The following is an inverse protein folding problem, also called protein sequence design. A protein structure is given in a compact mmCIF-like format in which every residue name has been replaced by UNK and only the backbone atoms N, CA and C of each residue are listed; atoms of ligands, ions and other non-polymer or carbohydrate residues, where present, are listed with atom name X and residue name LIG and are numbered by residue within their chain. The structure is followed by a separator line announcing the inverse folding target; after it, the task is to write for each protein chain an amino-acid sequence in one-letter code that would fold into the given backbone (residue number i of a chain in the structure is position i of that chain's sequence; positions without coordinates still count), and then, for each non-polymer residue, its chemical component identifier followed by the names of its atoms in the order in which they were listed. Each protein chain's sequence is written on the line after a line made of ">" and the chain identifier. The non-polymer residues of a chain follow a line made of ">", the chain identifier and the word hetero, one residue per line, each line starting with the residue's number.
data_IF_324916945340
#
_entry.id   IF_324916945340
#
_cell.length_a   1.000
_cell.length_b   1.000
_cell.length_c   1.000
_cell.angle_alpha   90.00
_cell.angle_beta   90.00
_cell.angle_gamma   90.00
#
_symmetry.space_group_name_H-M   'P 1'
#
loop_
_entity.id
_entity.type
_entity.pdbx_description
1 polymer ?
#
# COMPACT_ATOMS: atom_id res chain seq x y z
N UNK A 1 1.01 9.53 -16.82
CA UNK A 1 1.03 10.01 -15.35
C UNK A 1 0.51 11.67 -15.56
N UNK A 2 0.04 12.39 -16.75
CA UNK A 2 -0.10 13.32 -16.44
C UNK A 2 -1.90 13.62 -16.45
N UNK A 3 -2.63 12.67 -16.45
CA UNK A 3 -4.23 12.91 -16.47
C UNK A 3 -4.69 12.88 -14.30
N UNK A 4 -3.73 12.05 -14.19
CA UNK A 4 -4.30 12.34 -12.46
C UNK A 4 -3.75 13.64 -11.93
N UNK A 5 -2.90 14.54 -12.68
CA UNK A 5 -2.71 15.91 -11.92
C UNK A 5 -4.03 17.20 -12.63
N UNK A 6 -4.21 17.20 -13.96
CA UNK A 6 -5.05 17.44 -14.32
C UNK A 6 -6.53 17.15 -13.86
N UNK A 7 -6.90 16.07 -13.36
CA UNK A 7 -8.64 15.74 -12.79
C UNK A 7 -8.25 16.74 -11.20
N UNK A 8 -7.00 16.04 -10.44
CA UNK A 8 -6.77 16.19 -9.09
C UNK A 8 -6.85 17.69 -8.27
N UNK A 9 -6.26 18.57 -9.36
CA UNK A 9 -6.18 19.78 -9.29
C UNK A 9 -7.84 20.97 -10.04
N UNK A 10 -7.98 20.61 -11.15
CA UNK A 10 -9.62 20.83 -11.33
C UNK A 10 -10.36 21.38 -10.41
N UNK A 11 -10.42 23.08 -10.02
CA UNK A 11 -11.23 23.32 -9.23
C UNK A 11 -11.05 23.50 -8.05
N UNK A 12 -9.52 23.81 -7.78
CA UNK A 12 -9.10 24.58 -6.81
C UNK A 12 -9.23 25.88 -7.09
N UNK A 13 -9.35 27.21 -6.69
CA UNK A 13 -9.24 28.36 -6.80
C UNK A 13 -8.23 28.43 -6.18
N UNK A 14 -7.11 29.31 -7.31
CA UNK A 14 -5.96 30.14 -7.01
C UNK A 14 -5.79 30.48 -5.72
N UNK A 15 -5.86 30.33 -4.35
CA UNK A 15 -5.26 31.21 -3.50
C UNK A 15 -4.02 32.00 -3.82
N UNK A 16 -4.57 33.05 -3.66
CA UNK A 16 -3.32 33.89 -3.99
C UNK A 16 -2.33 33.69 -2.65
N UNK A 17 -1.79 33.26 -2.09
CA UNK A 17 -0.19 33.14 -1.40
C UNK A 17 0.70 34.47 -2.09
N UNK A 18 1.37 34.85 -0.86
CA UNK A 18 2.30 35.78 -1.17
C UNK A 18 3.61 35.39 -2.20
N UNK A 19 3.51 36.20 -3.27
CA UNK A 19 4.35 35.65 -4.58
C UNK A 19 5.65 35.55 -3.69
N UNK A 20 6.10 34.19 -3.68
CA UNK A 20 7.30 33.74 -3.45
C UNK A 20 7.85 33.86 -4.86
N UNK A 21 8.76 34.52 -5.33
CA UNK A 21 9.66 34.62 -6.48
C UNK A 21 10.55 32.90 -6.36
N UNK A 22 10.12 32.01 -5.93
CA UNK A 22 10.87 30.89 -5.82
C UNK A 22 11.50 30.72 -7.12
N UNK A 23 12.66 30.61 -7.16
CA UNK A 23 13.97 29.77 -8.29
C UNK A 23 13.26 28.42 -8.34
N UNK A 24 12.50 28.27 -9.51
CA UNK A 24 11.86 26.63 -10.06
C UNK A 24 12.98 25.48 -9.68
N UNK A 25 13.96 25.96 -9.84
CA UNK A 25 15.20 24.70 -9.65
C UNK A 25 15.90 24.84 -8.29
N UNK A 26 15.62 25.42 -7.66
CA UNK A 26 15.26 24.92 -5.49
C UNK A 26 14.88 24.54 -5.52
N UNK A 27 12.76 24.26 -5.71
CA UNK A 27 12.25 23.66 -5.10
C UNK A 27 12.36 22.02 -5.55
N UNK A 28 12.50 22.08 -6.86
CA UNK A 28 12.74 20.43 -7.70
C UNK A 28 13.95 19.80 -7.32
N UNK A 29 15.26 20.74 -6.50
CA UNK A 29 15.79 19.91 -5.99
C UNK A 29 15.43 19.31 -4.48
N UNK A 30 14.79 20.79 -3.65
CA UNK A 30 14.22 20.26 -2.57
C UNK A 30 13.36 18.75 -2.58
N UNK A 31 12.52 18.96 -3.50
CA UNK A 31 11.20 17.42 -3.82
C UNK A 31 12.14 16.60 -4.15
N UNK A 32 13.40 16.33 -4.90
CA UNK A 32 13.91 15.15 -5.80
C UNK A 32 14.76 14.91 -4.12
N UNK A 33 15.19 15.69 -3.32
CA UNK A 33 15.71 15.21 -2.36
C UNK A 33 14.95 14.46 -0.95
N UNK A 34 13.50 14.70 -1.32
CA UNK A 34 13.06 13.99 -0.27
C UNK A 34 12.67 12.50 -0.66
N UNK A 35 12.25 12.51 -1.78
CA UNK A 35 11.96 11.32 -2.77
C UNK A 35 13.12 10.27 -3.04
N UNK A 36 14.07 11.23 -2.79
CA UNK A 36 15.84 10.30 -2.84
C UNK A 36 15.71 8.97 -2.25
N UNK A 37 15.26 8.55 -0.86
CA UNK A 37 15.99 7.48 -0.20
C UNK A 37 14.36 6.38 -0.52
N UNK A 38 13.39 6.90 -1.02
CA UNK A 38 12.31 5.96 -1.58
C UNK A 38 12.36 5.26 -2.74
N UNK A 39 12.86 6.27 -4.23
CA UNK A 39 13.56 6.28 -5.44
C UNK A 39 14.86 4.44 -4.79
N UNK A 40 15.85 5.41 -4.18
CA UNK A 40 17.09 4.29 -4.01
C UNK A 40 16.48 3.56 -3.62
N UNK A 41 15.72 2.92 -2.72
CA UNK A 41 15.04 1.61 -2.14
C UNK A 41 14.52 1.14 -3.54
N UNK A 42 13.74 1.53 -3.89
CA UNK A 42 12.67 1.09 -4.99
C UNK A 42 14.07 0.49 -6.12
N UNK A 43 15.31 1.35 -6.83
CA UNK A 43 16.23 1.13 -7.44
C UNK A 43 16.78 0.06 -7.56
N UNK A 44 17.10 -0.17 -6.31
CA UNK A 44 17.47 -1.28 -5.02
C UNK A 44 17.22 -2.56 -5.30
N UNK A 45 15.88 -2.90 -5.30
CA UNK A 45 15.23 -3.75 -5.04
C UNK A 45 14.96 -4.17 -6.86
N UNK A 46 14.65 -3.25 -7.89
CA UNK A 46 14.09 -3.53 -8.97
C UNK A 46 15.02 -3.57 -9.49
N UNK A 47 16.14 -3.22 -10.07
CA UNK A 47 17.73 -3.35 -10.43
C UNK A 47 18.40 -4.24 -10.29
N UNK A 48 18.80 -4.09 -8.91
CA UNK A 48 19.71 -5.46 -8.24
C UNK A 48 19.25 -5.90 -7.57
N UNK A 49 17.79 -6.44 -7.84
CA UNK A 49 17.05 -7.75 -7.06
C UNK A 49 17.76 -7.86 -6.08
N UNK A 50 17.88 -7.56 -4.97
CA UNK A 50 18.24 -7.20 -3.69
C UNK A 50 17.21 -7.44 -2.75
N UNK A 51 17.24 -8.49 -1.81
CA UNK A 51 16.16 -8.74 -0.87
C UNK A 51 15.86 -7.33 -0.64
N UNK A 52 14.12 -6.96 -0.32
CA UNK A 52 13.37 -5.85 0.13
C UNK A 52 13.97 -5.18 1.21
N UNK A 53 14.30 -6.49 2.33
CA UNK A 53 14.53 -6.47 3.81
C UNK A 53 16.40 -6.01 4.01
N UNK A 54 17.01 -6.19 2.99
CA UNK A 54 18.32 -5.78 2.87
C UNK A 54 18.56 -4.46 2.12
N UNK A 55 17.70 -4.16 1.23
CA UNK A 55 17.16 -2.64 0.56
C UNK A 55 17.10 -1.70 1.40
N UNK A 56 15.88 -2.01 2.26
CA UNK A 56 15.44 -1.09 2.96
C UNK A 56 15.75 -0.80 4.22
N UNK A 57 16.71 -1.85 4.92
CA UNK A 57 17.46 -1.44 6.22
C UNK A 57 19.17 -0.82 5.32
N UNK A 58 19.53 -0.78 4.12
CA UNK A 58 20.72 -0.23 3.51
C UNK A 58 20.81 1.24 3.56
N UNK A 59 19.09 1.59 2.95
CA UNK A 59 19.16 2.71 2.49
C UNK A 59 18.74 3.56 3.75
N UNK A 60 18.24 3.05 5.03
CA UNK A 60 18.44 3.27 6.38
C UNK A 60 19.36 4.07 7.13
N UNK A 61 20.58 3.09 7.00
CA UNK A 61 21.36 2.98 7.51
C UNK A 61 22.46 4.19 6.61
N UNK A 62 22.10 4.27 5.34
CA UNK A 62 22.63 5.67 4.26
C UNK A 62 22.12 6.58 4.83
N UNK A 63 21.02 6.37 4.70
CA UNK A 63 20.36 8.04 5.29
C UNK A 63 21.06 8.83 6.74
N UNK A 64 20.99 7.94 7.76
CA UNK A 64 21.69 7.56 9.34
C UNK A 64 23.36 8.33 9.16
N UNK A 65 24.09 7.55 7.96
CA UNK A 65 25.08 7.94 8.10
C UNK A 65 25.47 9.36 7.21
N UNK A 66 24.67 9.75 6.42
CA UNK A 66 24.62 10.56 5.28
C UNK A 66 24.22 11.95 6.89
N UNK A 67 23.34 11.96 7.26
CA UNK A 67 22.99 12.91 8.06
C UNK A 67 23.70 12.77 9.53
N UNK A 68 24.46 12.59 9.85
CA UNK A 68 25.62 11.93 10.69
C UNK A 68 24.98 11.84 11.82
N UNK A 69 23.91 11.37 12.48
CA UNK A 69 22.85 11.40 13.49
C UNK A 69 23.71 10.44 14.98
N UNK A 70 23.36 11.03 15.67
CA UNK A 70 24.63 10.30 17.19
C UNK A 70 23.65 8.72 17.20
N UNK A 71 24.53 8.28 18.28
CA UNK A 71 24.22 6.70 18.65
C UNK A 71 22.52 6.64 19.78
N UNK A 72 22.92 7.75 20.37
CA UNK A 72 21.70 7.71 21.04
C UNK A 72 20.40 8.60 20.37
N UNK A 73 20.28 8.91 19.08
CA UNK A 73 19.33 9.20 18.52
C UNK A 73 18.79 8.05 17.55
N UNK A 74 19.95 7.41 17.08
CA UNK A 74 19.46 6.36 16.56
C UNK A 74 18.52 5.45 17.30
N UNK A 75 19.27 4.88 18.51
CA UNK A 75 18.83 3.91 19.16
C UNK A 75 17.01 4.52 19.66
N UNK A 76 17.12 5.67 20.19
CA UNK A 76 15.60 6.43 20.33
C UNK A 76 14.88 6.32 19.52
N UNK A 77 15.15 6.57 17.98
CA UNK A 77 14.30 6.24 17.02
C UNK A 77 13.56 5.45 16.42
N UNK A 78 14.67 4.46 16.71
CA UNK A 78 14.19 2.75 16.22
C UNK A 78 13.10 2.40 17.41
N UNK A 79 13.34 2.75 18.66
CA UNK A 79 12.59 2.02 19.84
C UNK A 79 11.20 2.97 19.74
N UNK A 80 11.54 4.59 18.94
CA UNK A 80 9.62 4.91 18.77
C UNK A 80 8.81 4.41 17.37
N UNK A 81 9.88 4.10 16.42
CA UNK A 81 8.84 3.25 15.17
C UNK A 81 8.12 2.04 15.80
N UNK A 82 8.96 0.91 16.51
CA UNK A 82 8.76 -0.19 16.90
C UNK A 82 7.31 -0.67 17.84
N UNK A 83 6.04 -0.19 16.98
CA UNK A 83 4.71 -0.18 17.74
C UNK A 83 4.36 -1.72 18.41
N UNK A 84 4.53 -1.86 19.66
CA UNK A 84 4.08 -3.30 20.19
C UNK A 84 2.75 -3.69 19.30
N UNK A 85 1.77 -2.74 18.99
CA UNK A 85 0.62 -2.88 18.24
C UNK A 85 1.06 -3.56 17.23
N UNK A 86 1.85 -3.31 16.02
CA UNK A 86 2.26 -3.84 14.73
C UNK A 86 2.88 -5.29 15.11
N UNK A 87 3.69 -5.24 16.23
CA UNK A 87 4.58 -6.71 16.42
C UNK A 87 3.27 -7.59 16.65
N UNK A 88 2.57 -7.48 17.19
CA UNK A 88 1.24 -8.12 18.16
C UNK A 88 0.81 -8.59 16.42
N UNK A 89 0.36 -7.61 15.68
CA UNK A 89 -0.32 -8.24 14.73
C UNK A 89 0.19 -8.93 13.46
N UNK A 90 1.51 -8.70 13.55
CA UNK A 90 2.72 -9.63 12.23
C UNK A 90 2.45 -11.13 13.05
N UNK A 91 2.53 -11.25 14.23
CA UNK A 91 2.57 -12.42 15.04
C UNK A 91 1.23 -13.23 14.75
N UNK A 92 0.72 -12.30 15.03
CA UNK A 92 -0.90 -12.68 14.92
C UNK A 92 -1.15 -13.50 13.31
N UNK A 93 -0.87 -12.90 12.29
CA UNK A 93 -0.66 -13.43 11.16
C UNK A 93 0.18 -14.28 10.74
N UNK A 94 1.34 -14.39 10.98
CA UNK A 94 2.00 -15.63 11.38
C UNK A 94 1.59 -16.79 11.66
N UNK A 95 0.92 -17.07 12.99
CA UNK A 95 0.27 -18.00 13.35
C UNK A 95 -1.09 -18.45 12.58
N UNK A 96 -1.71 -17.50 12.62
CA UNK A 96 -2.79 -17.79 11.81
C UNK A 96 -2.67 -18.27 9.96
N UNK A 97 -1.99 -17.97 9.67
CA UNK A 97 -1.07 -18.35 7.90
C UNK A 97 -0.59 -19.85 8.55
N UNK A 98 -0.03 -19.76 9.73
CA UNK A 98 0.03 -21.42 10.11
C UNK A 98 -0.78 -22.56 10.51
N UNK A 99 -1.46 -22.08 10.86
CA UNK A 99 -3.04 -22.77 11.53
C UNK A 99 -3.77 -22.96 10.20
N UNK A 100 -4.01 -22.32 9.08
CA UNK A 100 -4.59 -22.43 7.93
C UNK A 100 -3.57 -23.58 7.13
N UNK A 101 -2.19 -23.72 7.19
CA UNK A 101 -1.85 -24.44 6.64
C UNK A 101 -1.38 -25.75 7.25
N UNK A 102 -1.42 -26.15 8.62
CA UNK A 102 -1.58 -27.12 8.76
C UNK A 102 -2.96 -28.03 9.03
N UNK A 103 -3.91 -26.88 9.30
CA UNK A 103 -5.39 -27.39 9.27
C UNK A 103 -5.70 -28.51 7.71
N UNK A 104 -5.21 -27.84 6.92
CA UNK A 104 -5.42 -28.00 5.39
C UNK A 104 -6.52 -27.23 4.82
N UNK A 105 -7.19 -26.24 5.35
CA UNK A 105 -8.34 -25.40 5.41
C UNK A 105 -7.18 -24.70 3.52
N UNK A 106 -6.29 -24.02 3.82
CA UNK A 106 -5.88 -23.75 2.36
C UNK A 106 -6.07 -24.62 0.87
N UNK A 107 -5.61 -26.18 1.24
CA UNK A 107 -6.02 -27.16 -0.05
C UNK A 107 -7.60 -26.94 -0.29
N UNK A 108 -8.55 -26.88 1.04
CA UNK A 108 -10.06 -27.31 0.94
C UNK A 108 -10.63 -25.84 0.13
N UNK A 109 -9.71 -24.75 0.45
CA UNK A 109 -10.69 -23.68 -0.14
C UNK A 109 -9.93 -23.85 -1.79
N UNK A 110 -8.59 -23.66 -1.71
CA UNK A 110 -8.58 -24.21 -2.96
C UNK A 110 -9.47 -24.67 -3.99
N UNK A 111 -9.27 -26.05 -3.32
CA UNK A 111 -10.29 -27.02 -4.30
C UNK A 111 -11.43 -26.58 -4.58
N UNK A 112 -12.20 -25.58 -3.52
CA UNK A 112 -13.34 -25.48 -3.56
C UNK A 112 -13.97 -24.79 -4.64
N UNK A 113 -13.00 -23.46 -4.75
CA UNK A 113 -12.94 -22.60 -5.69
C UNK A 113 -12.48 -23.29 -7.37
N UNK A 114 -11.88 -24.13 -7.27
CA UNK A 114 -11.36 -24.72 -8.74
C UNK A 114 -12.56 -25.57 -8.85
N UNK A 115 -13.59 -26.40 -8.07
CA UNK A 115 -14.99 -27.09 -8.18
C UNK A 115 -15.79 -25.98 -8.81
N UNK A 116 -15.77 -25.04 -8.31
CA UNK A 116 -17.44 -23.67 -8.34
C UNK A 116 -17.14 -23.57 -9.33
N UNK A 117 -15.96 -23.39 -10.36
CA UNK A 117 -16.24 -22.92 -11.64
C UNK A 117 -16.10 -21.05 -11.58
N UNK A 118 -16.07 -20.65 -10.45
CA UNK A 118 -15.73 -19.58 -10.28
C UNK A 118 -14.35 -18.24 -10.81
N UNK A 119 -14.04 -17.75 -11.19
CA UNK A 119 -13.29 -16.54 -11.96
C UNK A 119 -12.13 -16.38 -10.97
N UNK A 120 -11.09 -17.18 -11.42
CA UNK A 120 -9.94 -16.62 -9.96
C UNK A 120 -9.72 -15.17 -9.85
N UNK A 121 -9.85 -14.60 -10.96
CA UNK A 121 -9.96 -13.06 -10.78
C UNK A 121 -10.79 -11.99 -10.08
N UNK A 122 -11.89 -13.15 -9.82
CA UNK A 122 -13.35 -12.31 -8.91
C UNK A 122 -13.20 -12.83 -7.68
N UNK A 123 -12.62 -13.79 -6.95
CA UNK A 123 -12.06 -14.29 -6.23
C UNK A 123 -10.49 -13.18 -5.17
N UNK A 124 -9.25 -13.27 -6.33
CA UNK A 124 -8.72 -11.66 -6.24
C UNK A 124 -9.01 -10.59 -5.93
N UNK A 125 -10.51 -9.94 -6.51
CA UNK A 125 -10.62 -8.72 -6.08
C UNK A 125 -11.30 -8.78 -4.98
N UNK A 126 -12.27 -9.22 -4.92
CA UNK A 126 -13.70 -9.35 -3.91
C UNK A 126 -12.77 -9.92 -2.45
N UNK A 127 -12.34 -10.44 -2.02
CA UNK A 127 -11.87 -11.02 -0.87
C UNK A 127 -10.86 -10.06 -0.01
N UNK A 128 -9.56 -9.50 -1.25
CA UNK A 128 -9.16 -8.16 -0.80
C UNK A 128 -9.68 -7.19 -0.62
N UNK A 129 -10.73 -6.42 -1.21
CA UNK A 129 -11.68 -5.55 -1.34
C UNK A 129 -11.93 -5.28 -0.16
N UNK A 130 -12.99 -6.32 0.18
CA UNK A 130 -14.08 -6.94 1.66
C UNK A 130 -13.50 -6.65 2.54
N UNK A 131 -11.88 -7.17 2.55
CA UNK A 131 -11.30 -6.94 4.04
C UNK A 131 -10.69 -5.95 4.15
N UNK A 132 -10.21 -5.42 3.15
CA UNK A 132 -9.72 -4.04 2.92
C UNK A 132 -10.84 -2.74 3.75
N UNK A 133 -11.87 -3.31 2.64
CA UNK A 133 -13.40 -2.30 3.39
C UNK A 133 -13.50 -1.90 5.16
N UNK A 134 -13.70 -3.34 5.38
CA UNK A 134 -13.91 -3.58 7.05
C UNK A 134 -12.78 -3.71 7.61
N UNK A 135 -11.64 -3.56 7.40
CA UNK A 135 -10.38 -3.25 8.36
C UNK A 135 -9.70 -2.07 8.49
N UNK A 136 -9.95 -1.18 7.11
CA UNK A 136 -9.18 0.04 6.85
C UNK A 136 -7.56 0.45 6.70
N UNK A 137 -6.93 -0.79 6.86
CA UNK A 137 -5.73 -1.13 7.53
C UNK A 137 -4.84 -2.13 6.18
N UNK A 138 -4.07 -1.48 5.71
CA UNK A 138 -3.38 -2.17 4.17
C UNK A 138 -2.39 -3.50 5.23
N UNK A 139 -1.83 -3.30 6.45
CA UNK A 139 -1.56 -4.09 6.71
C UNK A 139 -2.22 -5.56 7.48
N UNK A 140 -3.46 -4.73 7.48
CA UNK A 140 -4.45 -6.01 7.98
C UNK A 140 -5.36 -6.68 7.26
N UNK A 141 -5.58 -6.62 5.79
CA UNK A 141 -5.92 -6.92 4.60
C UNK A 141 -5.55 -7.83 4.10
N UNK A 142 -3.99 -7.54 4.01
CA UNK A 142 -2.61 -8.27 3.45
C UNK A 142 -2.31 -9.55 4.39
N UNK A 143 -2.59 -9.38 4.92
CA UNK A 143 -2.06 -10.39 6.79
C UNK A 143 -3.23 -11.39 6.72
N UNK A 144 -4.47 -11.15 6.31
CA UNK A 144 -5.84 -12.02 6.26
C UNK A 144 -5.97 -12.70 5.20
N UNK A 145 -5.54 -11.87 4.00
CA UNK A 145 -6.42 -12.49 2.60
C UNK A 145 -5.06 -13.27 1.84
N UNK A 146 -3.83 -12.86 1.90
CA UNK A 146 -2.53 -13.48 1.12
C UNK A 146 -2.67 -14.94 1.41
N UNK A 147 -2.03 -15.36 2.83
CA UNK A 147 -1.88 -16.15 2.96
C UNK A 147 -3.08 -17.40 2.78
N UNK A 148 -4.34 -17.01 2.39
CA UNK A 148 -5.37 -17.78 1.53
C UNK A 148 -5.34 -17.65 0.04
N UNK A 149 -4.96 -16.75 -0.98
CA UNK A 149 -5.03 -16.32 -1.92
C UNK A 149 -3.63 -16.61 -3.07
N UNK A 150 -2.42 -16.64 -2.00
CA UNK A 150 -1.38 -17.34 -2.70
C UNK A 150 -1.15 -18.51 -3.19
N UNK A 151 -1.95 -20.10 -2.86
CA UNK A 151 -1.78 -21.08 -3.74
C UNK A 151 -2.82 -20.61 -5.02
N UNK A 152 -3.71 -19.91 -5.20
CA UNK A 152 -4.57 -19.48 -6.92
C UNK A 152 -3.89 -18.72 -7.46
N UNK A 153 -2.76 -17.92 -6.94
CA UNK A 153 -2.02 -17.09 -7.73
C UNK A 153 -0.68 -18.17 -8.47
N UNK A 154 -0.43 -19.06 -7.87
CA UNK A 154 1.00 -20.01 -8.54
C UNK A 154 1.67 -20.30 -7.07
N UNK A 155 1.55 -21.04 -5.79
CA UNK A 155 2.02 -22.10 -5.30
C UNK A 155 3.70 -21.50 -4.74
N UNK A 156 3.99 -22.08 -5.96
CA UNK A 156 5.66 -21.76 -6.16
C UNK A 156 6.24 -20.78 -6.19
N UNK A 157 5.49 -19.80 -7.40
CA UNK A 157 6.16 -18.72 -7.56
C UNK A 157 4.94 -17.62 -8.44
N UNK A 158 4.29 -16.73 -7.38
CA UNK A 158 2.99 -16.29 -7.69
C UNK A 158 2.77 -15.01 -8.84
N UNK A 159 2.25 -14.98 -9.60
CA UNK A 159 2.18 -14.55 -10.85
C UNK A 159 1.91 -12.86 -9.94
N UNK A 160 3.23 -12.05 -10.94
CA UNK A 160 3.13 -10.60 -10.25
C UNK A 160 2.10 -9.72 -10.67
N UNK A 161 1.11 -9.90 -11.76
CA UNK A 161 0.49 -9.70 -11.90
C UNK A 161 -0.98 -9.67 -11.53
N UNK A 162 -1.49 -11.12 -10.66
CA UNK A 162 -2.19 -11.67 -10.04
C UNK A 162 -2.05 -10.96 -8.81
N UNK A 163 -0.60 -10.96 -8.13
CA UNK A 163 -0.31 -10.43 -6.74
C UNK A 163 -0.91 -8.73 -6.75
N UNK A 164 -0.47 -8.03 -7.84
CA UNK A 164 -0.56 -6.80 -8.02
C UNK A 164 -2.17 -6.33 -8.04
N UNK A 165 -3.54 -7.17 -8.97
CA UNK A 165 -4.75 -7.18 -9.20
C UNK A 165 -5.15 -7.06 -7.12
N UNK A 166 -4.86 -8.28 -6.75
CA UNK A 166 -4.90 -8.49 -5.38
C UNK A 166 -4.78 -7.29 -3.82
N UNK A 167 -4.04 -6.76 -4.33
CA UNK A 167 -3.07 -5.93 -3.59
C UNK A 167 -3.87 -4.55 -4.00
N UNK A 168 -4.13 -3.94 -5.55
CA UNK A 168 -5.08 -3.04 -5.86
C UNK A 168 -6.32 -2.94 -5.31
N UNK A 169 -6.96 -4.16 -5.38
CA UNK A 169 -8.36 -4.26 -5.11
C UNK A 169 -8.19 -3.92 -3.36
N UNK A 170 -7.66 -4.70 -2.77
CA UNK A 170 -7.72 -4.56 -1.47
C UNK A 170 -7.67 -3.04 -0.95
N UNK A 171 -6.39 -2.40 -1.49
CA UNK A 171 -6.00 -1.11 -1.67
C UNK A 171 -7.25 0.05 -1.67
N UNK A 172 -7.74 -0.29 -2.59
CA UNK A 172 -8.95 0.03 -3.05
C UNK A 172 -10.31 -0.09 -2.24
N UNK A 173 -10.17 -1.28 -1.43
CA UNK A 173 -11.22 -0.89 -0.17
C UNK A 173 -10.60 -0.43 1.08
N UNK A 174 -9.26 -0.34 0.81
CA UNK A 174 -9.20 0.26 2.37
C UNK A 174 -9.31 1.97 2.22
N UNK A 175 -8.76 2.54 1.24
CA UNK A 175 -9.16 3.71 0.88
C UNK A 175 -11.00 3.93 0.95
N UNK A 176 -11.62 3.45 0.32
CA UNK A 176 -13.29 3.67 0.50
C UNK A 176 -13.41 2.97 1.63
N UNK A 177 -12.90 2.86 2.72
CA UNK A 177 -13.76 2.39 4.41
C UNK A 177 -13.76 3.45 5.01
N UNK A 178 -14.60 3.65 5.74
CA UNK A 178 -15.04 4.84 6.68
C UNK A 178 -14.44 4.19 7.99
N UNK A 179 -13.61 3.46 8.18
CA UNK A 179 -12.83 3.32 9.41
C UNK A 179 -11.50 3.34 9.06
N UNK A 180 -10.87 4.27 8.06
CA UNK A 180 -10.07 4.60 7.70
C UNK A 180 -9.86 6.01 8.64
N UNK A 181 -8.91 5.78 9.44
CA UNK A 181 -8.48 6.65 10.53
C UNK A 181 -8.35 7.86 9.96
N UNK A 182 -6.97 7.66 8.62
CA UNK A 182 -6.93 9.24 8.22
C UNK A 182 -8.09 10.27 7.37
N UNK A 183 -9.01 9.16 6.94
CA UNK A 183 -10.09 9.56 6.07
C UNK A 183 -10.34 10.78 7.00
N UNK A 184 -11.34 10.07 8.56
CA UNK A 184 -12.66 10.88 9.18
C UNK A 184 -11.49 12.13 9.69
N UNK A 185 -9.86 11.76 10.50
CA UNK A 185 -9.16 12.62 10.74
C UNK A 185 -9.38 14.04 9.74
N UNK A 186 -9.24 13.63 8.97
CA UNK A 186 -9.42 14.81 7.54
C UNK A 186 -10.20 15.22 7.43
N UNK A 187 -11.71 14.69 7.54
CA UNK A 187 -12.46 14.90 7.26
C UNK A 187 -13.08 16.15 8.65
N UNK A 188 -12.51 15.28 10.06
CA UNK A 188 -12.84 16.49 10.88
C UNK A 188 -12.24 17.57 10.97
N UNK A 189 -10.81 17.63 10.65
CA UNK A 189 -9.61 19.14 10.51
C UNK A 189 -10.32 19.77 9.67
N UNK A 190 -10.90 19.32 8.55
CA UNK A 190 -11.03 20.45 7.46
C UNK A 190 -13.10 20.82 7.90
N UNK A 191 -13.42 20.51 8.52
CA UNK A 191 -14.93 20.52 9.32
C UNK A 191 -15.52 19.95 7.62
N UNK A 192 -15.31 19.30 6.51
CA UNK A 192 -15.83 18.58 5.56
C UNK A 192 -17.24 17.62 5.58
N UNK A 193 -17.93 17.58 4.66
CA UNK A 193 -19.08 16.64 4.66
C UNK A 193 -18.29 15.23 3.71
N UNK A 194 -18.39 14.17 4.48
CA UNK A 194 -18.09 12.90 4.52
C UNK A 194 -18.48 12.38 2.95
N UNK A 195 -19.54 12.82 2.56
CA UNK A 195 -20.18 12.20 1.59
C UNK A 195 -19.75 12.61 -0.07
N UNK A 196 -19.25 14.03 1.13
CA UNK A 196 -18.91 14.92 -0.76
C UNK A 196 -17.31 14.16 -0.88
N UNK A 197 -16.97 13.97 0.21
CA UNK A 197 -15.26 13.54 -0.03
C UNK A 197 -15.27 12.14 -0.54
N UNK A 198 -16.24 11.58 0.07
CA UNK A 198 -16.18 9.82 -0.71
C UNK A 198 -17.00 10.12 -2.31
N UNK A 199 -17.89 10.91 -3.11
CA UNK A 199 -17.85 10.97 -3.99
C UNK A 199 -16.73 11.22 -5.15
N UNK A 200 -15.94 11.96 -4.16
CA UNK A 200 -14.53 12.53 -5.03
C UNK A 200 -13.88 11.65 -4.78
N UNK A 201 -13.60 10.90 -4.26
CA UNK A 201 -12.72 9.56 -3.88
C UNK A 201 -13.15 8.17 -4.48
N UNK A 202 -14.65 7.85 -4.89
CA UNK A 202 -14.36 6.94 -5.68
C UNK A 202 -13.95 6.89 -7.10
N UNK A 203 -13.66 8.00 -7.91
CA UNK A 203 -13.03 7.96 -9.21
C UNK A 203 -11.40 7.57 -8.56
N UNK A 204 -10.51 8.12 -7.89
CA UNK A 204 -9.53 8.22 -7.82
C UNK A 204 -8.99 6.13 -7.54
N UNK A 205 -10.11 5.58 -6.30
CA UNK A 205 -10.16 4.35 -6.25
C UNK A 205 -10.56 3.58 -7.24
N UNK A 206 -11.58 4.02 -8.21
CA UNK A 206 -11.44 3.07 -9.56
C UNK A 206 -10.80 3.14 -10.14
N UNK A 207 -9.84 4.68 -10.52
CA UNK A 207 -8.64 4.47 -11.45
C UNK A 207 -7.25 3.79 -10.44
N UNK A 208 -7.24 3.66 -9.45
CA UNK A 208 -6.22 2.70 -9.02
C UNK A 208 -6.52 1.03 -9.36
N UNK A 209 -8.04 0.88 -9.15
CA UNK A 209 -8.36 -0.39 -9.72
C UNK A 209 -7.88 -0.98 -10.80
N UNK A 210 -8.51 0.17 -11.74
CA UNK A 210 -8.26 -0.16 -13.30
C UNK A 210 -6.96 -0.39 -13.43
N UNK A 211 -5.94 0.44 -12.97
CA UNK A 211 -4.66 0.62 -13.40
C UNK A 211 -3.86 -0.93 -12.67
N UNK A 212 -4.41 -1.53 -11.60
CA UNK A 212 -4.40 -2.95 -11.17
C UNK A 212 -4.67 -3.97 -12.25
N UNK A 213 -5.47 -3.88 -13.22
CA UNK A 213 -5.71 -4.77 -14.53
C UNK A 213 -4.62 -4.50 -15.47
N UNK A 214 -3.69 -3.31 -15.50
CA UNK A 214 -2.56 -3.32 -16.46
C UNK A 214 -1.75 -4.57 -16.47
N UNK A 215 -1.20 -4.50 -15.40
CA UNK A 215 0.12 -5.47 -14.99
C UNK A 215 -0.41 -7.22 -15.34
N UNK A 216 -2.31 -7.35 -15.31
CA UNK A 216 -2.82 -8.61 -16.36
C UNK A 216 -2.30 -8.66 -17.10
N UNK A 217 -2.33 -7.76 -18.18
CA UNK A 217 -2.26 -8.17 -19.76
C UNK A 217 -0.74 -8.05 -20.04
N UNK A 218 0.05 -7.54 -19.06
CA UNK A 218 1.87 -7.30 -19.54
C UNK A 218 2.29 -8.06 -18.81
N UNK A 219 1.74 -9.33 -18.24
CA UNK A 219 2.26 -11.02 -17.75
C UNK A 219 1.97 -12.02 -17.82
#
# INVERSE_FOLDING_TARGET
>A
AGWGVLFCFRGIDRQEGPQIQAARSGEIRVFLAMISPILFALLLVVLFQVNPALALGGTVIALYLYHRYSAAMIVKNLRESVSGRALFLVIGIMIFQEVLRISGALAGISAFFVSSHLPVYLILILIPFIAGLMTGLTVGFVGITFPLLLPLMGAAAPSPGLVALAFGAGFAGVMLSPVHLCYILTCEYFQTDIARVYHRLFLPSALVLAAALIPLYFY
#
